data_IF_378742989885
#
_entry.id   IF_378742989885
#
_cell.length_a   1.000
_cell.length_b   1.000
_cell.length_c   1.000
_cell.angle_alpha   90.00
_cell.angle_beta   90.00
_cell.angle_gamma   90.00
#
_symmetry.space_group_name_H-M   'P 1'
#
loop_
_entity.id
_entity.type
_entity.pdbx_description
1 polymer ?
#
# COMPACT_ATOMS: atom_id res chain seq x y z
N UNK A 1 -10.95 15.54 32.80
CA UNK A 1 -10.23 14.47 32.10
C UNK A 1 -10.17 14.41 30.75
N UNK A 2 -8.87 14.37 30.09
CA UNK A 2 -8.23 14.20 28.89
C UNK A 2 -8.69 14.15 27.96
N UNK A 3 -9.66 15.15 26.79
CA UNK A 3 -9.79 14.92 25.70
C UNK A 3 -9.01 13.62 25.06
N UNK A 4 -9.15 12.73 24.52
CA UNK A 4 -8.37 11.86 23.53
C UNK A 4 -8.03 12.26 22.71
N UNK A 5 -6.79 13.20 22.26
CA UNK A 5 -6.21 13.51 20.75
C UNK A 5 -5.96 12.94 20.09
N UNK A 6 -7.23 12.55 19.39
CA UNK A 6 -7.12 11.45 17.76
C UNK A 6 -7.53 12.42 16.83
N UNK A 7 -6.08 12.54 16.00
CA UNK A 7 -6.32 13.50 14.76
C UNK A 7 -7.67 12.52 14.15
N UNK A 8 -7.70 13.77 13.16
CA UNK A 8 -9.08 13.02 12.36
C UNK A 8 -8.46 11.80 11.21
N UNK A 9 -9.19 11.17 10.56
CA UNK A 9 -9.04 9.78 9.82
C UNK A 9 -8.57 11.06 8.31
N UNK A 10 -9.14 11.88 8.29
CA UNK A 10 -8.82 12.81 6.76
C UNK A 10 -7.20 13.75 7.24
N UNK A 11 -6.71 13.57 8.50
CA UNK A 11 -5.82 14.44 8.42
C UNK A 11 -4.89 13.10 8.76
N UNK A 12 -5.18 11.96 8.80
CA UNK A 12 -3.76 11.01 9.21
C UNK A 12 -4.05 10.44 7.93
N UNK A 13 -5.04 10.51 7.04
CA UNK A 13 -4.42 10.09 5.27
C UNK A 13 -4.20 11.24 4.67
N UNK A 14 -4.03 12.02 4.96
CA UNK A 14 -3.04 13.51 4.38
C UNK A 14 -1.46 12.96 4.96
N UNK A 15 -1.10 12.47 6.02
CA UNK A 15 0.10 11.77 6.57
C UNK A 15 0.86 10.91 6.02
N UNK A 16 -0.23 10.32 5.84
CA UNK A 16 0.31 8.43 4.86
C UNK A 16 0.46 8.67 3.53
N UNK A 17 -0.64 10.08 2.81
CA UNK A 17 -0.09 9.65 1.50
C UNK A 17 0.93 10.78 1.26
N UNK A 18 1.42 11.64 2.36
CA UNK A 18 2.51 12.50 2.38
C UNK A 18 4.09 11.60 2.59
N UNK A 19 3.36 10.73 3.55
CA UNK A 19 4.85 9.94 3.46
C UNK A 19 5.11 8.63 2.33
N UNK A 20 4.04 8.15 1.84
CA UNK A 20 4.18 8.03 0.86
C UNK A 20 4.46 8.47 -0.60
N UNK A 21 4.60 10.01 -0.33
CA UNK A 21 4.82 10.33 -1.67
C UNK A 21 4.32 10.39 -2.58
N UNK A 22 3.03 10.19 -2.17
CA UNK A 22 1.40 9.86 -2.99
C UNK A 22 0.90 11.66 -2.74
N UNK A 23 0.24 12.45 -4.05
CA UNK A 23 -0.25 13.42 -3.63
C UNK A 23 -2.21 12.52 -3.46
N UNK A 24 -2.46 11.44 -4.18
CA UNK A 24 -3.89 11.16 -4.18
C UNK A 24 -3.67 9.52 -4.07
N UNK A 25 -3.99 9.09 -2.84
CA UNK A 25 -4.31 6.95 -3.45
C UNK A 25 -6.17 6.65 -3.48
N UNK A 26 -6.30 5.60 -3.59
CA UNK A 26 -7.49 4.97 -3.55
C UNK A 26 -7.49 3.92 -2.45
N UNK A 27 -8.06 4.65 -1.02
CA UNK A 27 -8.58 4.04 0.29
C UNK A 27 -9.52 2.91 -0.04
N UNK A 28 -8.73 1.76 0.32
CA UNK A 28 -9.63 0.51 0.32
C UNK A 28 -10.43 0.43 0.92
N UNK A 29 -9.58 1.08 2.44
CA UNK A 29 -10.14 0.83 4.18
C UNK A 29 -8.81 1.26 5.08
N UNK A 30 -9.68 2.03 6.44
CA UNK A 30 -8.38 2.51 7.14
C UNK A 30 -8.66 1.22 8.72
N UNK A 31 -8.11 1.43 9.23
CA UNK A 31 -8.44 0.71 10.71
C UNK A 31 -7.95 1.62 11.74
N UNK A 32 -8.51 1.91 12.99
CA UNK A 32 -7.84 2.71 14.19
C UNK A 32 -7.97 1.44 14.78
N UNK A 33 -6.61 1.03 15.22
CA UNK A 33 -6.20 0.09 16.33
C UNK A 33 -5.53 0.51 17.13
N UNK A 34 -5.27 0.16 18.53
CA UNK A 34 -4.74 0.42 19.93
C UNK A 34 -3.29 -0.46 20.23
N UNK A 35 -2.30 -0.18 19.26
CA UNK A 35 -0.92 -0.84 19.51
C UNK A 35 -0.53 -0.60 20.37
N UNK A 36 0.50 -1.60 20.66
CA UNK A 36 1.52 -0.89 21.67
C UNK A 36 1.08 0.13 22.80
N UNK A 37 -0.17 -0.02 23.38
CA UNK A 37 -0.68 1.09 24.41
C UNK A 37 -0.86 2.44 23.80
N UNK A 38 -0.61 2.34 22.44
CA UNK A 38 -1.31 3.71 21.63
C UNK A 38 -2.09 3.61 20.84
N UNK A 39 -2.74 4.84 20.15
CA UNK A 39 -4.07 4.66 19.23
C UNK A 39 -2.76 4.81 17.95
N UNK A 40 -2.58 3.77 16.94
CA UNK A 40 -2.70 3.78 15.57
C UNK A 40 -3.45 3.99 14.55
N UNK A 41 -3.23 5.14 13.36
CA UNK A 41 -4.34 4.21 12.79
C UNK A 41 -3.39 3.39 11.14
N UNK A 42 -4.35 2.61 10.47
CA UNK A 42 -3.03 1.94 9.51
C UNK A 42 -4.47 1.81 8.38
N UNK A 43 -3.69 2.45 7.15
CA UNK A 43 -4.61 3.25 6.06
C UNK A 43 -3.70 1.61 5.21
N UNK A 44 -4.10 1.13 4.67
CA UNK A 44 -4.70 -0.13 3.22
C UNK A 44 -5.18 0.62 1.99
N UNK A 45 -3.95 0.83 0.93
CA UNK A 45 -4.61 1.50 -0.53
C UNK A 45 -3.74 1.07 -1.44
N UNK A 46 -4.32 0.78 -2.45
CA UNK A 46 -3.81 -0.07 -3.75
C UNK A 46 -3.83 1.02 -4.74
N UNK A 47 -2.20 1.08 -5.35
CA UNK A 47 -2.50 1.93 -6.63
C UNK A 47 -1.76 0.77 -8.03
N UNK A 48 -2.77 0.74 -8.05
CA UNK A 48 -2.83 -0.25 -9.46
C UNK A 48 -2.10 -1.82 -9.25
N UNK A 49 -0.62 -1.85 -9.59
CA UNK A 49 0.15 -3.19 -9.14
C UNK A 49 0.85 -3.25 -7.68
N UNK A 50 0.97 -1.86 -7.26
CA UNK A 50 1.49 -2.06 -5.56
C UNK A 50 0.29 -2.11 -4.80
N UNK A 51 0.17 -2.76 -3.41
CA UNK A 51 -0.36 -2.94 -2.03
C UNK A 51 1.05 -1.66 -1.32
N UNK A 52 0.17 -0.81 -0.33
CA UNK A 52 0.81 0.51 0.67
C UNK A 52 0.11 0.15 1.34
N UNK A 53 1.05 0.09 2.75
CA UNK A 53 0.43 0.14 3.99
C UNK A 53 1.12 1.03 4.99
N UNK A 54 0.17 2.13 4.89
CA UNK A 54 0.81 3.25 5.82
C UNK A 54 0.66 3.17 7.56
N UNK A 55 1.26 3.42 8.24
CA UNK A 55 0.99 3.06 9.84
C UNK A 55 1.32 4.69 10.55
N UNK A 56 0.12 5.65 10.85
CA UNK A 56 0.30 6.86 11.19
C UNK A 56 -0.49 6.84 13.05
N UNK A 57 0.45 7.59 13.65
CA UNK A 57 0.49 7.47 15.23
C UNK A 57 -1.27 8.23 15.13
N UNK A 58 -2.30 8.03 16.18
CA UNK A 58 -3.65 9.07 16.08
C UNK A 58 -3.46 9.99 16.95
N UNK A 59 -2.35 10.14 18.08
CA UNK A 59 -1.87 10.85 18.85
C UNK A 59 -1.46 12.22 18.10
N UNK A 60 0.00 11.74 17.47
CA UNK A 60 0.95 12.96 16.79
C UNK A 60 0.64 13.11 15.54
N UNK A 61 0.19 12.45 14.64
CA UNK A 61 -0.28 12.02 13.25
C UNK A 61 1.17 12.03 12.26
N UNK A 62 1.65 11.56 13.42
CA UNK A 62 3.14 11.12 12.46
C UNK A 62 2.86 10.17 11.63
N UNK A 63 3.50 9.66 10.57
CA UNK A 63 3.64 8.66 10.06
C UNK A 63 5.09 7.68 10.34
N UNK A 64 4.89 6.85 10.85
CA UNK A 64 5.20 6.23 11.92
C UNK A 64 5.72 4.25 11.07
N UNK A 65 5.55 4.15 9.57
CA UNK A 65 5.92 2.98 9.12
C UNK A 65 5.52 3.51 7.63
N UNK A 66 5.56 3.10 6.78
CA UNK A 66 5.46 2.39 4.87
C UNK A 66 5.49 1.59 4.55
N UNK A 67 4.98 0.71 4.26
CA UNK A 67 5.58 -0.19 3.75
C UNK A 67 4.68 -0.56 2.58
N UNK A 68 5.37 -0.55 0.90
CA UNK A 68 5.27 -0.73 -0.18
C UNK A 68 5.62 -2.45 -0.91
N UNK A 69 4.36 -2.71 -1.44
CA UNK A 69 4.76 -4.44 -1.70
C UNK A 69 4.12 -4.04 -3.35
N UNK A 70 4.64 -5.59 -3.81
CA UNK A 70 3.97 -5.52 -5.45
C UNK A 70 2.40 -5.86 -4.76
N UNK A 71 1.40 -6.13 -5.86
CA UNK A 71 0.09 -6.90 -5.21
C UNK A 71 0.46 -8.04 -5.74
N UNK A 72 0.51 -9.56 -4.77
CA UNK A 72 1.16 -10.76 -5.53
C UNK A 72 0.15 -11.19 -6.35
N UNK A 73 0.23 -10.83 -7.74
CA UNK A 73 -0.59 -11.13 -8.63
C UNK A 73 -0.85 -12.68 -8.78
N UNK A 74 -1.81 -13.01 -8.85
CA UNK A 74 -2.35 -14.61 -8.81
C UNK A 74 -1.54 -15.20 -9.90
N UNK A 75 -0.97 -16.37 -9.93
CA UNK A 75 0.06 -16.97 -10.57
C UNK A 75 -0.58 -17.75 -11.72
N UNK A 76 -0.41 -16.53 -12.66
CA UNK A 76 -1.40 -16.76 -13.67
C UNK A 76 -0.84 -15.74 -15.02
N UNK A 77 0.51 -15.19 -15.12
CA UNK A 77 0.85 -14.68 -15.78
C UNK A 77 2.47 -14.56 -16.29
N UNK A 78 2.86 -16.14 -15.82
CA UNK A 78 4.86 -15.99 -16.39
C UNK A 78 4.88 -16.47 -17.68
N UNK A 79 4.27 -16.09 -18.80
CA UNK A 79 4.10 -15.99 -20.60
C UNK A 79 5.02 -15.15 -21.08
N UNK A 80 6.27 -14.92 -20.17
CA UNK A 80 7.42 -13.74 -20.51
C UNK A 80 8.66 -14.78 -21.28
N UNK A 81 8.14 -15.16 -22.22
CA UNK A 81 9.79 -15.64 -22.89
C UNK A 81 8.80 -15.93 -23.99
N UNK A 82 8.44 -15.40 -25.02
CA UNK A 82 8.32 -15.32 -26.54
C UNK A 82 9.61 -16.00 -27.29
N UNK A 83 10.27 -17.14 -26.79
CA UNK A 83 10.81 -17.58 -27.62
C UNK A 83 10.91 -17.18 -29.45
N UNK A 84 11.18 -17.00 -30.00
CA UNK A 84 11.74 -16.25 -31.70
C UNK A 84 11.28 -17.50 -32.24
N UNK A 85 10.10 -17.68 -33.21
CA UNK A 85 9.73 -18.52 -34.15
C UNK A 85 10.79 -18.99 -35.34
N UNK A 86 11.52 -19.89 -35.09
CA UNK A 86 12.51 -20.47 -36.10
C UNK A 86 11.39 -21.59 -36.64
N UNK A 87 10.99 -21.09 -37.62
CA UNK A 87 11.01 -21.98 -39.02
C UNK A 87 12.73 -22.52 -39.80
N UNK A 88 12.18 -23.55 -39.81
CA UNK A 88 13.03 -24.41 -41.11
C UNK A 88 12.41 -26.02 -40.34
N UNK A 89 11.47 -26.52 -41.66
CA UNK A 89 12.04 -27.83 -42.18
C UNK A 89 12.80 -27.34 -43.20
N UNK A 90 13.78 -28.17 -43.36
CA UNK A 90 14.80 -28.51 -44.51
C UNK A 90 14.73 -29.60 -44.79
N UNK A 91 14.31 -29.94 -45.85
CA UNK A 91 13.78 -31.24 -46.40
C UNK A 91 15.23 -32.23 -46.64
N UNK A 92 15.81 -33.20 -46.72
CA UNK A 92 16.30 -34.30 -47.52
C UNK A 92 15.96 -35.63 -47.28
#
# INVERSE_FOLDING_TARGET
>A
MTENIIISPAAARAAALAGAGLNAAEFTSHALESAFGRTVYTFEFETGELIYTACVDASSGECVGLDQRPRPEPPCRAEFTVLPAARMRRDA
#
